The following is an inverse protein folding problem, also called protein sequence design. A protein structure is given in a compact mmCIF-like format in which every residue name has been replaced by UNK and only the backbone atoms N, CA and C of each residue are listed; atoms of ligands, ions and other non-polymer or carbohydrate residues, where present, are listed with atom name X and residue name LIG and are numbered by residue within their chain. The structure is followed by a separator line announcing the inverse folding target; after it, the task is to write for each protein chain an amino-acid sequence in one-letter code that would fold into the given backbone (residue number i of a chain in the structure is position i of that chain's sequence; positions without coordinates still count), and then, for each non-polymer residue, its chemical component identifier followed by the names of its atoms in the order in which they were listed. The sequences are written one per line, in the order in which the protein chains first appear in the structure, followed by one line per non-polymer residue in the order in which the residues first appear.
data_IF_398940755503
#
_entry.id   IF_398940755503
#
_cell.length_a   1.000
_cell.length_b   1.000
_cell.length_c   1.000
_cell.angle_alpha   90.00
_cell.angle_beta   90.00
_cell.angle_gamma   90.00
#
_symmetry.space_group_name_H-M   'P 1'
#
loop_
_entity.id
_entity.type
_entity.pdbx_description
1 polymer ?
#
# COMPACT_ATOMS: atom_id res chain seq x y z
N UNK A 1 1.20 4.34 -14.33
CA UNK A 1 0.34 3.72 -13.47
C UNK A 1 -0.58 3.38 -12.58
N UNK A 2 -0.17 4.38 -11.02
CA UNK A 2 -0.89 4.83 -9.95
C UNK A 2 -2.07 6.05 -10.60
N UNK A 3 -1.68 6.96 -11.17
CA UNK A 3 -2.86 8.06 -12.03
C UNK A 3 -3.80 7.24 -12.02
N UNK A 4 -3.61 6.51 -13.30
CA UNK A 4 -4.56 5.66 -14.09
C UNK A 4 -5.24 4.68 -13.25
N UNK A 5 -4.99 4.08 -12.02
CA UNK A 5 -5.65 3.54 -11.62
C UNK A 5 -6.86 4.26 -10.67
N UNK A 6 -5.88 5.12 -9.67
CA UNK A 6 -6.60 6.31 -9.00
C UNK A 6 -7.82 6.70 -9.72
N UNK A 7 -7.60 6.96 -10.82
CA UNK A 7 -8.81 7.54 -11.84
C UNK A 7 -9.99 6.90 -11.88
N UNK A 8 -9.62 5.35 -11.99
CA UNK A 8 -10.56 4.75 -12.43
C UNK A 8 -11.61 4.16 -11.24
N UNK A 9 -10.48 3.99 -10.93
CA UNK A 9 -11.17 3.39 -8.79
C UNK A 9 -12.15 4.98 -8.67
N UNK A 10 -11.67 5.89 -8.54
CA UNK A 10 -12.82 7.32 -7.89
C UNK A 10 -13.81 7.46 -9.13
N UNK A 11 -13.77 6.99 -10.48
CA UNK A 11 -14.27 7.17 -11.48
C UNK A 11 -15.67 6.06 -11.22
N UNK A 12 -15.46 4.87 -10.41
CA UNK A 12 -16.17 4.10 -10.11
C UNK A 12 -16.82 4.14 -8.61
N UNK A 13 -16.72 5.30 -8.37
CA UNK A 13 -17.33 5.89 -6.77
C UNK A 13 -16.62 5.90 -5.96
N UNK A 14 -15.36 5.07 -5.69
CA UNK A 14 -14.66 5.22 -4.41
C UNK A 14 -13.57 6.16 -3.86
N UNK A 15 -13.28 6.50 -2.59
CA UNK A 15 -12.57 7.28 -2.13
C UNK A 15 -11.06 6.28 -2.24
N UNK A 16 -9.92 7.35 -3.40
CA UNK A 16 -9.07 6.73 -3.49
C UNK A 16 -7.87 7.94 -3.11
N UNK A 17 -6.99 7.56 -1.85
CA UNK A 17 -6.18 7.61 -0.89
C UNK A 17 -4.60 7.14 -1.77
N UNK A 18 -3.51 8.27 -2.39
CA UNK A 18 -2.12 7.25 -2.80
C UNK A 18 -1.37 7.86 -2.00
N UNK A 19 -0.29 7.21 -1.26
CA UNK A 19 0.90 7.37 -0.20
C UNK A 19 1.91 7.11 -0.77
N UNK A 20 2.51 8.19 -0.96
CA UNK A 20 3.72 8.82 -1.43
C UNK A 20 4.60 8.06 -0.53
N UNK A 21 5.98 7.48 -1.02
CA UNK A 21 6.94 6.94 -0.14
C UNK A 21 7.96 7.84 -0.01
N UNK A 22 8.36 8.04 1.56
CA UNK A 22 9.35 9.24 1.97
C UNK A 22 10.72 8.76 0.67
N UNK A 23 10.89 10.24 0.58
CA UNK A 23 12.02 10.18 -0.76
C UNK A 23 11.69 10.05 -1.95
N UNK A 24 10.08 9.93 -2.80
CA UNK A 24 10.27 10.31 -3.46
C UNK A 24 9.79 11.50 -4.32
N UNK A 25 9.90 12.33 -4.95
CA UNK A 25 9.25 13.73 -5.40
C UNK A 25 10.16 14.97 -5.09
N UNK A 26 11.33 15.05 -4.58
CA UNK A 26 12.03 16.19 -4.03
C UNK A 26 11.75 16.51 -2.42
N UNK A 27 10.99 15.42 -1.57
CA UNK A 27 10.52 16.28 -0.55
C UNK A 27 11.80 15.34 0.53
N UNK A 28 12.62 16.64 1.03
CA UNK A 28 13.35 16.72 2.09
C UNK A 28 13.79 15.51 3.30
N UNK A 29 14.34 14.51 3.53
CA UNK A 29 14.58 13.88 4.34
C UNK A 29 14.89 14.49 5.70
N UNK A 30 14.09 14.65 6.40
CA UNK A 30 14.14 15.34 8.11
C UNK A 30 14.70 13.78 9.04
N UNK A 31 14.81 12.71 8.55
CA UNK A 31 15.35 12.02 9.56
C UNK A 31 16.44 10.52 8.57
N UNK A 32 17.60 10.37 9.16
CA UNK A 32 18.75 9.85 8.56
C UNK A 32 18.08 8.22 7.96
N UNK A 33 16.96 7.85 8.56
CA UNK A 33 16.41 6.69 8.02
C UNK A 33 16.04 6.19 6.20
N UNK A 34 16.42 5.67 5.52
CA UNK A 34 16.26 5.60 4.19
C UNK A 34 15.17 4.69 4.20
N UNK A 35 14.01 4.78 3.67
CA UNK A 35 12.93 3.52 2.97
C UNK A 35 13.03 2.38 3.09
N UNK A 36 13.43 1.81 4.16
CA UNK A 36 13.50 0.32 3.96
C UNK A 36 12.25 -0.53 3.34
N UNK A 37 12.28 -1.39 2.69
CA UNK A 37 11.08 -2.03 1.99
C UNK A 37 10.76 -2.88 3.47
N UNK A 38 11.13 -3.17 4.37
CA UNK A 38 10.54 -3.50 5.82
C UNK A 38 9.82 -2.74 6.63
N UNK A 39 9.47 -0.86 6.82
CA UNK A 39 9.16 -0.21 6.80
C UNK A 39 7.46 -0.12 7.13
N UNK A 40 6.62 -0.81 7.55
CA UNK A 40 5.33 -1.24 7.51
C UNK A 40 4.96 -0.18 8.00
N UNK A 41 5.59 0.46 8.94
CA UNK A 41 4.60 1.84 10.39
C UNK A 41 4.02 3.55 9.24
N UNK A 42 4.79 3.53 8.47
CA UNK A 42 3.92 4.58 7.34
C UNK A 42 2.74 3.92 6.84
N UNK A 43 2.50 2.70 6.63
CA UNK A 43 1.30 1.81 6.03
C UNK A 43 0.42 2.35 7.46
N UNK A 44 0.59 1.43 8.83
CA UNK A 44 -0.10 1.74 10.03
C UNK A 44 -0.73 3.24 10.20
N UNK A 45 -0.11 3.92 10.23
CA UNK A 45 -0.44 5.33 10.58
C UNK A 45 -1.30 5.63 9.50
N UNK A 46 -1.07 5.53 8.11
CA UNK A 46 -2.06 5.76 7.45
C UNK A 46 -3.03 5.39 7.10
N UNK A 47 -3.36 3.87 7.73
CA UNK A 47 -4.76 2.89 8.02
C UNK A 47 -5.29 3.27 8.95
N UNK A 48 -4.51 3.41 10.03
CA UNK A 48 -5.18 4.08 11.36
C UNK A 48 -5.68 5.42 11.40
N UNK A 49 -5.26 6.33 10.57
CA UNK A 49 -5.80 8.04 10.30
C UNK A 49 -6.92 7.12 9.45
N UNK A 50 -7.22 6.61 8.24
CA UNK A 50 -8.01 6.49 7.40
C UNK A 50 -9.55 5.85 7.95
N UNK A 51 -9.33 4.98 8.62
CA UNK A 51 -9.99 4.11 9.97
C UNK A 51 -10.93 5.05 10.64
N UNK A 52 -10.12 6.07 11.49
CA UNK A 52 -10.27 6.99 12.19
C UNK A 52 -11.59 7.95 11.40
N UNK A 53 -10.75 8.27 10.51
CA UNK A 53 -11.52 9.32 9.33
C UNK A 53 -13.11 8.71 8.49
N UNK A 54 -12.83 7.32 8.49
CA UNK A 54 -14.03 6.74 7.41
C UNK A 54 -14.24 5.53 8.33
N UNK A 55 -15.42 5.41 9.46
CA UNK A 55 -15.23 4.33 10.88
C UNK A 55 -15.76 3.20 9.89
N UNK A 56 -16.87 3.73 9.04
CA UNK A 56 -17.94 2.86 8.18
C UNK A 56 -17.07 2.37 7.34
N UNK A 57 -16.60 2.77 6.46
CA UNK A 57 -16.02 2.54 5.13
C UNK A 57 -14.42 1.06 4.81
N UNK A 58 -15.08 -0.05 4.12
CA UNK A 58 -14.25 -0.89 4.12
C UNK A 58 -12.89 -0.38 3.56
N UNK A 59 -11.73 -0.58 4.28
CA UNK A 59 -10.71 0.32 3.68
C UNK A 59 -9.53 -1.27 2.96
N UNK A 60 -9.32 -0.81 1.26
CA UNK A 60 -8.91 -1.52 0.70
C UNK A 60 -7.51 -1.42 0.47
N UNK A 61 -6.66 -1.73 -0.04
CA UNK A 61 -5.07 -1.58 -0.20
C UNK A 61 -4.39 -2.12 -1.15
N UNK A 62 -3.74 -1.52 -2.42
CA UNK A 62 -3.29 -2.00 -3.49
C UNK A 62 -1.60 -1.59 -3.27
N UNK A 63 -0.46 -2.61 -3.10
CA UNK A 63 0.76 -1.73 -3.53
C UNK A 63 1.10 -2.82 -4.64
N UNK A 64 1.96 -1.82 -5.31
CA UNK A 64 3.17 -2.34 -6.70
C UNK A 64 4.32 -2.05 -6.24
N UNK A 65 5.49 -2.88 -7.07
CA UNK A 65 6.74 -2.82 -6.85
C UNK A 65 7.43 -3.31 -5.22
N UNK A 66 8.12 -2.53 -4.95
CA UNK A 66 8.32 -2.01 -3.50
C UNK A 66 7.15 -1.51 -2.53
N UNK A 67 6.11 -0.99 -2.97
CA UNK A 67 4.88 -1.56 -2.09
C UNK A 67 3.97 -2.71 -2.06
N UNK A 68 4.44 -3.41 -2.76
CA UNK A 68 3.79 -4.52 -2.48
C UNK A 68 4.41 -5.12 -1.58
N UNK A 69 5.92 -5.94 -1.53
CA UNK A 69 6.51 -6.02 -0.39
C UNK A 69 6.47 -5.35 0.81
N UNK A 70 6.00 -4.03 0.79
CA UNK A 70 5.86 -3.24 2.35
C UNK A 70 4.31 -3.34 2.50
N UNK A 71 3.17 -4.26 1.99
CA UNK A 71 1.96 -4.23 1.88
C UNK A 71 2.24 -5.69 2.51
N UNK A 72 2.59 -6.85 1.83
CA UNK A 72 2.51 -8.10 2.14
C UNK A 72 3.34 -8.15 3.56
N UNK A 73 4.49 -7.36 3.94
CA UNK A 73 5.03 -7.49 5.11
C UNK A 73 3.80 -7.10 6.23
N UNK A 74 3.50 -5.73 6.07
CA UNK A 74 2.67 -4.95 6.94
C UNK A 74 1.22 -6.00 6.97
N UNK A 75 0.68 -6.98 6.17
CA UNK A 75 -0.65 -7.59 6.43
C UNK A 75 -0.10 -8.65 7.05
N UNK A 76 1.25 -9.18 6.60
CA UNK A 76 1.64 -10.62 7.80
C UNK A 76 1.95 -10.15 9.50
N UNK A 77 2.54 -8.78 9.40
CA UNK A 77 2.72 -8.01 10.74
C UNK A 77 1.18 -8.12 11.88
N UNK A 78 0.30 -8.05 11.03
CA UNK A 78 -0.70 -7.35 11.61
C UNK A 78 -1.52 -8.30 11.58
N UNK A 79 -1.90 -9.28 10.78
CA UNK A 79 -2.34 -11.02 10.64
C UNK A 79 -3.67 -10.64 10.67
N UNK A 80 -4.59 -10.56 11.97
CA UNK A 80 -5.91 -11.05 12.14
C UNK A 80 -6.54 -10.00 12.72
N UNK A 81 -5.65 -8.99 13.02
CA UNK A 81 -5.68 -7.47 13.71
C UNK A 81 -5.82 -6.72 12.55
N UNK A 82 -5.48 -6.70 11.35
CA UNK A 82 -5.74 -6.22 10.01
C UNK A 82 -6.83 -5.31 10.11
N UNK A 83 -7.02 -4.30 9.67
CA UNK A 83 -7.93 -3.26 9.32
C UNK A 83 -8.38 -3.10 7.90
N UNK A 84 -7.74 -4.12 7.01
CA UNK A 84 -7.60 -3.83 5.32
C UNK A 84 -8.28 -4.88 5.34
N UNK A 85 -10.00 -4.84 4.29
CA UNK A 85 -10.44 -5.53 4.01
C UNK A 85 -10.45 -6.58 3.20
N UNK A 86 -9.71 -6.06 2.20
CA UNK A 86 -9.07 -6.38 1.22
C UNK A 86 -7.54 -6.14 0.61
N UNK A 87 -6.78 -6.73 -0.19
CA UNK A 87 -5.64 -6.32 -0.24
C UNK A 87 -5.32 -6.80 -1.85
N UNK A 88 -4.55 -6.37 -2.58
CA UNK A 88 -3.93 -6.67 -3.82
C UNK A 88 -2.36 -6.56 -3.83
N UNK A 89 -1.38 -7.26 -4.18
CA UNK A 89 0.10 -7.13 -4.07
C UNK A 89 -0.07 -7.36 -5.96
N UNK A 90 0.75 -6.06 -6.48
CA UNK A 90 1.10 -6.46 -7.91
C UNK A 90 2.43 -6.11 -8.14
N UNK A 91 3.23 -6.73 -8.76
CA UNK A 91 4.49 -7.22 -9.09
C UNK A 91 5.12 -7.21 -7.71
N UNK A 92 5.14 -7.83 -7.02
CA UNK A 92 6.17 -8.10 -6.04
C UNK A 92 6.84 -9.13 -6.69
N UNK A 93 8.23 -8.57 -6.79
CA UNK A 93 9.48 -10.07 -6.79
C UNK A 93 9.04 -10.53 -6.17
N UNK A 94 8.45 -11.85 -6.25
CA UNK A 94 8.32 -13.04 -5.70
C UNK A 94 8.16 -14.29 -5.79
N UNK A 95 8.49 -14.33 -7.02
CA UNK A 95 9.31 -15.64 -7.90
C UNK A 95 9.78 -14.88 -9.45
N UNK A 96 11.44 -15.56 -9.30
CA UNK A 96 11.88 -15.61 -10.89
C UNK A 96 11.63 -16.99 -11.50
N UNK A 97 10.94 -17.32 -11.32
CA UNK A 97 10.52 -18.94 -11.79
C UNK A 97 9.48 -19.72 -11.76
N UNK A 98 8.38 -18.95 -11.95
CA UNK A 98 7.10 -19.50 -12.39
C UNK A 98 5.74 -18.79 -13.89
N UNK A 99 7.08 -19.03 -14.84
CA UNK A 99 5.64 -18.84 -15.70
C UNK A 99 4.57 -19.97 -15.54
N UNK A 100 3.80 -19.86 -15.42
CA UNK A 100 2.50 -20.85 -16.38
C UNK A 100 1.29 -19.94 -16.85
N UNK A 101 1.25 -19.42 -18.10
CA UNK A 101 0.23 -18.94 -19.01
C UNK A 101 -0.30 -20.32 -19.44
N UNK A 102 -1.98 -20.15 -19.40
CA UNK A 102 -2.72 -21.24 -19.73
C UNK A 102 -2.84 -22.97 -19.03
#
# INVERSE_FOLDING_TARGET
YIKHLAFNIARSGWNVVVSNHRGLGGVSLTSDWFYNAGWTEDVRVVVDYLRREYPNAPLFAVGTSIGANVLVKYLGEEGDNTHIAGAAAICSPWDLLVSVVS
#
